data_IF_917857729059
#
_entry.id   IF_917857729059
#
_cell.length_a   1.000
_cell.length_b   1.000
_cell.length_c   1.000
_cell.angle_alpha   90.00
_cell.angle_beta   90.00
_cell.angle_gamma   90.00
#
_symmetry.space_group_name_H-M   'P 1'
#
loop_
_entity.id
_entity.type
_entity.pdbx_description
1 polymer ?
#
# COMPACT_ATOMS: atom_id res chain seq x y z
N UNK A 1 -6.23 -7.96 1.83
CA UNK A 1 -7.45 -7.01 0.54
C UNK A 1 -8.58 -7.77 0.17
N UNK A 2 -9.80 -7.54 0.57
CA UNK A 2 -10.95 -8.00 0.14
C UNK A 2 -10.97 -7.66 -1.43
N UNK A 3 -11.25 -8.77 -1.79
CA UNK A 3 -11.29 -8.87 -3.51
C UNK A 3 -12.94 -7.54 -3.64
N UNK A 4 -12.67 -6.90 -5.33
CA UNK A 4 -13.69 -6.42 -5.60
C UNK A 4 -13.76 -5.45 -4.72
N UNK A 5 -12.90 -5.06 -4.29
CA UNK A 5 -12.73 -3.78 -3.51
C UNK A 5 -11.63 -2.93 -3.96
N UNK A 6 -11.75 -1.41 -3.80
CA UNK A 6 -10.73 -0.67 -4.19
C UNK A 6 -9.80 0.03 -3.16
N UNK A 7 -8.89 0.10 -3.61
CA UNK A 7 -7.78 0.66 -2.43
C UNK A 7 -7.09 1.67 -2.78
N UNK A 8 -6.69 2.79 -2.29
CA UNK A 8 -5.57 3.75 -2.00
C UNK A 8 -4.53 3.83 -1.51
N UNK A 9 -3.73 3.53 -2.05
CA UNK A 9 -1.91 3.14 -1.40
C UNK A 9 -1.45 4.34 -0.49
N UNK A 10 -1.06 4.17 0.51
CA UNK A 10 -0.88 5.53 1.25
C UNK A 10 0.81 4.85 1.59
N UNK A 11 1.75 6.14 1.27
CA UNK A 11 3.67 5.98 1.71
C UNK A 11 3.07 7.15 2.96
N UNK A 12 3.82 6.14 4.01
CA UNK A 12 4.35 6.90 5.31
C UNK A 12 5.85 7.18 5.55
N UNK A 13 6.10 8.34 5.73
CA UNK A 13 7.86 8.70 5.87
C UNK A 13 7.41 8.62 7.79
N UNK A 14 8.18 8.15 8.48
CA UNK A 14 8.37 8.11 10.27
C UNK A 14 9.83 9.13 10.43
N UNK A 15 9.96 9.94 11.26
CA UNK A 15 11.33 10.39 11.96
C UNK A 15 11.36 9.56 12.91
N UNK A 16 12.32 8.83 13.04
CA UNK A 16 12.86 8.51 14.57
C UNK A 16 14.37 8.65 15.04
N UNK A 17 13.84 9.56 16.33
CA UNK A 17 15.02 10.32 16.88
C UNK A 17 15.89 9.09 17.77
N UNK A 18 17.27 9.16 17.85
CA UNK A 18 18.54 8.40 17.35
C UNK A 18 18.64 8.55 19.42
N UNK A 19 18.01 9.22 20.09
CA UNK A 19 18.45 9.21 21.83
C UNK A 19 17.26 8.83 22.18
N UNK A 20 17.94 7.67 23.06
CA UNK A 20 17.59 6.87 24.51
C UNK A 20 16.18 7.53 25.10
N UNK A 21 15.02 6.45 24.69
CA UNK A 21 13.78 6.58 25.75
C UNK A 21 12.60 6.79 24.71
N UNK A 22 12.40 6.54 23.25
CA UNK A 22 11.31 6.21 22.53
C UNK A 22 10.58 5.18 22.29
N UNK A 23 10.99 4.18 22.46
CA UNK A 23 9.94 3.36 22.76
C UNK A 23 9.34 2.63 23.82
N UNK A 24 9.86 3.41 25.25
CA UNK A 24 9.62 2.56 26.55
C UNK A 24 8.25 3.67 26.99
N UNK A 25 8.26 5.14 26.84
CA UNK A 25 6.95 5.76 27.08
C UNK A 25 5.72 5.08 26.38
N UNK A 26 6.22 4.66 25.11
CA UNK A 26 4.49 4.47 24.29
C UNK A 26 4.14 2.58 25.26
N UNK A 27 4.95 1.97 25.25
CA UNK A 27 4.37 0.86 26.23
C UNK A 27 4.26 0.54 27.21
N UNK A 28 4.83 1.83 28.27
CA UNK A 28 4.67 1.85 29.82
C UNK A 28 3.48 2.99 29.92
N UNK A 29 2.88 3.61 29.22
CA UNK A 29 1.42 4.36 29.42
C UNK A 29 0.39 3.90 29.57
N UNK A 30 -0.29 3.67 30.56
CA UNK A 30 -1.62 2.51 31.12
C UNK A 30 -2.18 3.57 31.05
N UNK A 31 -3.78 2.41 30.35
CA UNK A 31 -4.72 3.30 30.05
C UNK A 31 -5.30 4.30 30.96
N UNK A 32 -5.13 5.95 31.06
CA UNK A 32 -6.03 6.40 31.87
C UNK A 32 -4.86 8.17 32.03
N UNK A 33 -3.51 7.92 31.39
CA UNK A 33 -2.84 9.21 31.70
C UNK A 33 -3.61 10.44 30.52
N UNK A 34 -3.55 11.61 31.17
CA UNK A 34 -3.96 12.43 30.09
C UNK A 34 -2.82 13.02 28.88
N UNK A 35 -1.33 12.30 29.08
CA UNK A 35 -0.42 12.76 28.14
C UNK A 35 -0.72 12.36 26.32
N UNK A 36 -1.65 11.02 27.23
CA UNK A 36 -1.94 10.31 25.53
C UNK A 36 -2.79 11.10 24.03
N UNK A 37 -2.85 12.10 24.15
CA UNK A 37 -3.58 12.96 23.74
C UNK A 37 -2.57 14.26 22.73
N UNK A 38 -1.35 14.61 23.61
CA UNK A 38 0.01 15.44 23.11
C UNK A 38 0.95 14.64 23.08
N UNK A 39 1.12 13.09 23.38
CA UNK A 39 2.00 11.96 22.68
C UNK A 39 1.43 11.80 21.28
N UNK A 40 -0.02 11.93 21.40
CA UNK A 40 -0.32 11.58 19.80
C UNK A 40 -0.13 12.77 18.42
N UNK A 41 -0.57 13.72 18.84
CA UNK A 41 -0.55 15.05 18.66
C UNK A 41 0.94 15.31 17.79
N UNK A 42 2.09 15.49 18.58
CA UNK A 42 3.51 14.79 18.47
C UNK A 42 4.03 13.78 17.59
N UNK A 43 3.10 12.20 17.55
CA UNK A 43 3.45 11.75 16.61
C UNK A 43 2.91 11.84 15.41
N UNK A 44 1.71 12.83 15.35
CA UNK A 44 1.18 13.29 13.76
C UNK A 44 2.13 14.33 13.23
N UNK A 45 3.32 14.86 13.82
CA UNK A 45 4.14 15.69 13.88
C UNK A 45 5.85 15.09 12.84
N UNK A 46 5.58 13.54 13.59
CA UNK A 46 7.03 12.84 13.36
C UNK A 46 6.20 11.75 12.04
N UNK A 47 5.02 11.82 11.55
CA UNK A 47 4.53 11.05 10.33
C UNK A 47 4.21 12.00 9.05
N UNK A 48 4.63 11.79 8.26
CA UNK A 48 4.14 12.38 6.98
C UNK A 48 3.74 11.36 6.11
N UNK A 49 2.63 11.59 5.72
CA UNK A 49 1.85 10.24 4.82
C UNK A 49 2.10 11.63 3.15
N UNK A 50 2.10 10.48 1.84
CA UNK A 50 2.22 10.62 0.50
C UNK A 50 0.65 9.85 0.16
N UNK A 51 0.08 10.43 -0.96
CA UNK A 51 -0.84 10.11 -1.86
C UNK A 51 -0.69 10.53 -2.68
N UNK A 52 -0.44 9.23 -3.64
CA UNK A 52 -0.31 9.12 -5.19
C UNK A 52 -2.22 8.81 -5.76
N UNK A 53 -2.84 9.92 -5.98
CA UNK A 53 -4.23 9.39 -6.87
C UNK A 53 -4.08 8.13 -7.38
N UNK A 54 -3.19 8.19 -8.99
CA UNK A 54 -2.70 7.41 -9.83
C UNK A 54 -2.69 5.86 -9.40
N UNK A 55 -2.09 5.66 -8.32
CA UNK A 55 -1.89 4.33 -7.53
C UNK A 55 -3.12 3.86 -7.39
N UNK A 56 -4.26 4.65 -7.14
CA UNK A 56 -5.45 3.56 -6.57
C UNK A 56 -5.75 2.08 -7.61
N UNK A 57 -6.44 1.50 -7.00
CA UNK A 57 -6.48 -0.20 -7.57
C UNK A 57 -7.56 -1.06 -7.22
N UNK A 58 -8.28 -1.84 -8.49
CA UNK A 58 -9.15 -2.75 -7.27
C UNK A 58 -8.40 -4.15 -7.18
N UNK A 59 -8.36 -4.59 -5.46
CA UNK A 59 -7.97 -5.94 -5.34
C UNK A 59 -8.70 -6.91 -6.31
N UNK A 60 -8.44 -7.56 -6.59
CA UNK A 60 -8.88 -8.93 -7.58
C UNK A 60 -8.62 -10.51 -7.50
N UNK A 61 -9.05 -11.07 -7.62
CA UNK A 61 -8.53 -12.67 -7.32
C UNK A 61 -8.17 -13.30 -8.91
N UNK A 62 -8.42 -12.48 -10.41
CA UNK A 62 -8.40 -12.45 -11.41
C UNK A 62 -8.81 -11.54 -12.22
N UNK A 63 -7.79 -11.13 -13.29
CA UNK A 63 -7.75 -10.28 -14.07
C UNK A 63 -8.84 -9.74 -14.60
N UNK A 64 -10.07 -9.10 -14.63
CA UNK A 64 -11.45 -9.21 -15.72
C UNK A 64 -11.10 -8.10 -16.52
N UNK A 65 -10.03 -7.30 -16.69
CA UNK A 65 -10.00 -6.24 -17.95
C UNK A 65 -8.64 -6.98 -18.65
N UNK A 66 -8.73 -7.20 -19.91
CA UNK A 66 -8.02 -7.95 -21.12
C UNK A 66 -6.85 -7.06 -21.43
N UNK A 67 -7.57 -5.47 -21.19
CA UNK A 67 -6.67 -4.35 -21.61
C UNK A 67 -5.30 -4.38 -20.33
N UNK A 68 -5.34 -4.60 -19.28
CA UNK A 68 -4.92 -4.43 -18.00
C UNK A 68 -3.42 -5.66 -18.37
N UNK A 69 -4.54 -6.83 -18.87
CA UNK A 69 -3.52 -8.21 -18.73
C UNK A 69 -2.56 -8.11 -19.88
N UNK A 70 -2.88 -7.39 -20.75
CA UNK A 70 -2.04 -7.23 -21.78
C UNK A 70 -1.07 -6.35 -21.49
N UNK A 71 -1.46 -5.04 -20.57
CA UNK A 71 -0.24 -4.03 -20.08
C UNK A 71 0.80 -4.85 -18.91
N UNK A 72 0.25 -5.68 -18.26
CA UNK A 72 0.82 -5.85 -17.13
C UNK A 72 1.79 -7.43 -17.64
N UNK A 73 1.50 -8.18 -19.01
CA UNK A 73 1.92 -8.74 -19.60
C UNK A 73 3.52 -8.45 -20.25
N UNK A 74 3.45 -7.10 -20.99
CA UNK A 74 3.77 -6.42 -21.74
C UNK A 74 4.85 -5.70 -20.50
N UNK A 75 4.89 -4.84 -20.08
CA UNK A 75 5.35 -4.15 -18.89
C UNK A 75 6.23 -5.09 -18.00
N UNK A 76 5.43 -6.24 -17.26
CA UNK A 76 6.28 -7.03 -16.57
C UNK A 76 7.31 -7.94 -16.60
N UNK A 77 8.97 -8.10 -16.22
CA UNK A 77 9.71 -8.76 -16.70
C UNK A 77 9.47 -10.30 -16.70
N UNK A 78 8.92 -10.54 -15.14
CA UNK A 78 8.35 -12.01 -14.96
C UNK A 78 7.31 -12.78 -15.99
N UNK A 79 6.29 -11.68 -17.05
CA UNK A 79 5.39 -12.41 -17.77
C UNK A 79 5.60 -12.39 -18.74
N UNK A 80 6.89 -12.81 -19.17
CA UNK A 80 7.47 -12.72 -20.69
C UNK A 80 7.44 -13.81 -21.53
N UNK A 81 6.93 -14.99 -20.69
CA UNK A 81 6.93 -15.84 -21.73
C UNK A 81 5.72 -15.98 -22.44
N UNK A 82 3.96 -15.15 -21.56
CA UNK A 82 3.32 -15.07 -22.45
C UNK A 82 3.03 -13.94 -23.41
N UNK A 83 4.19 -12.87 -24.20
CA UNK A 83 4.03 -12.24 -24.52
C UNK A 83 3.88 -12.12 -26.28
N UNK A 84 4.69 -14.02 -27.01
CA UNK A 84 4.71 -14.12 -28.03
C UNK A 84 3.36 -15.12 -27.89
N UNK A 85 2.03 -15.30 -27.44
CA UNK A 85 1.01 -15.70 -27.21
C UNK A 85 -0.05 -15.19 -28.14
N UNK A 86 -0.49 -15.61 -29.00
CA UNK A 86 -1.84 -14.74 -30.02
C UNK A 86 -2.53 -14.40 -29.54
N UNK A 87 -2.99 -13.08 -29.39
CA UNK A 87 -3.97 -11.96 -28.98
C UNK A 87 -5.34 -13.29 -29.06
N UNK A 88 -5.82 -14.27 -29.67
CA UNK A 88 -6.93 -14.38 -30.40
C UNK A 88 -7.11 -15.73 -29.23
N UNK A 89 -6.01 -16.27 -28.75
CA UNK A 89 -6.43 -17.60 -27.63
C UNK A 89 -6.76 -16.88 -26.55
N UNK A 90 -7.08 -15.79 -26.14
CA UNK A 90 -7.24 -15.20 -24.99
C UNK A 90 -8.91 -14.94 -24.69
N UNK A 91 -9.17 -14.21 -26.07
CA UNK A 91 -10.68 -14.18 -25.95
C UNK A 91 -11.29 -15.67 -25.85
N UNK A 92 -11.32 -17.01 -25.85
CA UNK A 92 -11.34 -18.50 -25.44
C UNK A 92 -11.27 -18.77 -24.73
N UNK A 93 -11.13 -17.83 -23.53
CA UNK A 93 -11.16 -18.42 -21.81
C UNK A 93 -11.64 -17.22 -21.16
#
# INVERSE_FOLDING_TARGET
MNSMHKYQPRFHVIFVPQQEHFPTCLALSRPGDILQEEVVQNLGRLVKTFLFPETKFFAVTAYQNHRITQLKISSNPFAKGFRDCDPDEWYQI
#
